data_IF_794911749721
#
_entry.id   IF_794911749721
#
_cell.length_a   1.000
_cell.length_b   1.000
_cell.length_c   1.000
_cell.angle_alpha   90.00
_cell.angle_beta   90.00
_cell.angle_gamma   90.00
#
_symmetry.space_group_name_H-M   'P 1'
#
loop_
_entity.id
_entity.type
_entity.pdbx_description
1 polymer ?
#
# COMPACT_ATOMS: atom_id res chain seq x y z
N UNK A 1 6.42 -60.08 26.41
CA UNK A 1 5.23 -60.01 26.07
C UNK A 1 4.50 -58.25 26.80
N UNK A 2 3.87 -57.37 25.39
CA UNK A 2 3.18 -56.14 25.62
C UNK A 2 4.04 -55.16 25.51
N UNK A 3 3.70 -54.44 24.45
CA UNK A 3 3.90 -52.81 24.38
C UNK A 3 5.55 -52.14 23.70
N UNK A 4 5.74 -53.11 22.65
CA UNK A 4 6.13 -52.32 21.37
C UNK A 4 5.45 -52.37 19.94
N UNK A 5 5.14 -50.83 20.03
CA UNK A 5 4.01 -50.48 19.00
C UNK A 5 3.16 -48.81 19.29
N UNK A 6 4.04 -47.66 19.36
CA UNK A 6 3.09 -46.58 18.71
C UNK A 6 3.93 -45.50 17.97
N UNK A 7 5.31 -45.49 17.69
CA UNK A 7 5.90 -45.04 16.96
C UNK A 7 5.92 -45.47 15.55
N UNK A 8 5.30 -46.50 15.09
CA UNK A 8 4.86 -46.99 13.67
C UNK A 8 4.10 -46.86 13.42
N UNK A 9 3.04 -46.53 13.85
CA UNK A 9 1.36 -46.25 13.09
C UNK A 9 0.88 -44.79 12.85
N UNK A 10 1.97 -43.92 13.29
CA UNK A 10 1.62 -42.37 13.10
C UNK A 10 2.26 -42.49 11.54
N UNK A 11 2.92 -42.73 11.13
CA UNK A 11 2.85 -42.72 9.62
C UNK A 11 2.10 -43.83 8.41
N UNK A 12 0.82 -44.50 9.30
CA UNK A 12 0.27 -44.94 8.53
C UNK A 12 -1.35 -44.62 8.76
N UNK A 13 -1.61 -43.51 9.66
CA UNK A 13 -2.91 -43.43 9.99
C UNK A 13 -2.78 -41.56 9.25
N UNK A 14 -1.72 -41.64 8.24
CA UNK A 14 -2.03 -40.02 7.38
C UNK A 14 -2.74 -41.04 6.12
N UNK A 15 -3.45 -41.90 6.12
CA UNK A 15 -4.39 -42.73 4.98
C UNK A 15 -5.74 -42.89 5.17
N UNK A 16 -6.57 -42.10 5.70
CA UNK A 16 -7.92 -42.26 5.45
C UNK A 16 -9.14 -40.61 6.49
N UNK A 17 -8.74 -39.28 5.98
CA UNK A 17 -9.81 -38.31 6.40
C UNK A 17 -9.41 -37.50 5.82
N UNK A 18 -8.86 -37.52 4.35
CA UNK A 18 -9.25 -37.34 2.94
C UNK A 18 -10.80 -36.54 2.73
N UNK A 19 -11.99 -36.43 3.54
CA UNK A 19 -12.61 -35.88 2.52
C UNK A 19 -12.89 -35.34 1.28
N UNK A 20 -12.94 -35.86 0.57
CA UNK A 20 -13.14 -35.85 -0.75
C UNK A 20 -14.30 -34.44 -0.92
N UNK A 21 -13.90 -33.28 -0.41
CA UNK A 21 -14.57 -32.50 -1.11
C UNK A 21 -14.58 -31.97 -2.59
N UNK A 22 -15.30 -32.75 -3.30
CA UNK A 22 -15.52 -33.08 -4.68
C UNK A 22 -14.67 -31.67 -5.52
N UNK A 23 -13.92 -31.49 -5.97
CA UNK A 23 -13.14 -30.81 -7.16
C UNK A 23 -14.11 -31.26 -8.72
N UNK A 24 -14.53 -31.02 -8.75
CA UNK A 24 -15.22 -31.09 -10.15
C UNK A 24 -14.30 -30.78 -11.11
N UNK A 25 -13.79 -32.05 -12.11
CA UNK A 25 -12.76 -32.17 -12.87
C UNK A 25 -14.05 -31.25 -14.25
N UNK A 26 -13.43 -29.84 -14.22
CA UNK A 26 -13.86 -29.38 -15.75
C UNK A 26 -13.40 -30.64 -16.94
N UNK A 27 -14.11 -31.45 -17.10
CA UNK A 27 -13.90 -32.44 -18.10
C UNK A 27 -13.71 -31.31 -19.41
N UNK A 28 -12.45 -31.26 -20.02
CA UNK A 28 -12.24 -31.09 -21.47
C UNK A 28 -13.42 -31.49 -22.62
N UNK A 29 -14.88 -30.98 -22.35
CA UNK A 29 -15.95 -31.19 -23.21
C UNK A 29 -16.26 -29.62 -22.67
N UNK A 30 -17.01 -29.07 -23.89
CA UNK A 30 -17.73 -27.17 -24.18
C UNK A 30 -16.70 -26.18 -23.99
N UNK A 31 -15.92 -25.67 -24.94
CA UNK A 31 -15.63 -24.49 -24.44
C UNK A 31 -17.05 -23.47 -24.90
N UNK A 32 -17.93 -23.48 -23.78
CA UNK A 32 -18.98 -22.35 -23.52
C UNK A 32 -18.15 -21.10 -23.62
N UNK A 33 -18.47 -20.11 -24.26
CA UNK A 33 -18.21 -18.51 -24.12
C UNK A 33 -18.76 -17.69 -22.97
N UNK A 34 -18.80 -18.20 -21.85
CA UNK A 34 -19.47 -17.95 -20.85
C UNK A 34 -18.64 -17.75 -19.44
N UNK A 35 -17.84 -18.29 -19.71
CA UNK A 35 -16.77 -17.72 -18.12
C UNK A 35 -15.96 -16.58 -18.27
N UNK A 36 -16.43 -15.83 -16.56
CA UNK A 36 -15.59 -15.24 -16.51
C UNK A 36 -14.10 -14.85 -16.94
N UNK A 37 -13.37 -13.46 -17.50
CA UNK A 37 -12.07 -13.65 -17.81
C UNK A 37 -10.95 -13.14 -16.51
N UNK A 38 -11.77 -13.09 -15.27
CA UNK A 38 -11.32 -13.44 -13.98
C UNK A 38 -12.13 -14.32 -12.86
N UNK A 39 -11.81 -15.15 -12.44
CA UNK A 39 -12.60 -15.68 -11.37
C UNK A 39 -12.01 -15.35 -10.14
N UNK A 40 -12.72 -15.36 -8.59
CA UNK A 40 -12.43 -15.12 -7.40
C UNK A 40 -13.06 -16.25 -6.54
N UNK A 41 -12.21 -16.87 -5.71
CA UNK A 41 -12.74 -18.29 -4.35
C UNK A 41 -12.09 -17.56 -3.69
N UNK A 42 -12.70 -17.63 -2.49
CA UNK A 42 -12.48 -17.47 -1.06
C UNK A 42 -12.66 -19.34 -0.63
N UNK A 43 -11.05 -19.16 -0.31
CA UNK A 43 -10.37 -20.79 0.35
C UNK A 43 -11.46 -20.83 1.83
N UNK A 44 -11.54 -22.21 2.26
CA UNK A 44 -12.27 -22.34 3.25
C UNK A 44 -11.06 -23.07 3.95
N UNK A 45 -11.82 -23.75 5.59
CA UNK A 45 -10.98 -24.82 6.29
C UNK A 45 -9.77 -24.55 6.74
N UNK A 46 -8.70 -24.92 6.63
CA UNK A 46 -7.80 -24.18 7.20
C UNK A 46 -6.48 -23.61 6.24
N UNK A 47 -7.40 -23.14 4.95
CA UNK A 47 -6.88 -22.18 4.06
C UNK A 47 -8.14 -20.89 4.14
N UNK A 48 -9.40 -20.80 5.13
CA UNK A 48 -9.77 -19.43 5.31
C UNK A 48 -9.14 -18.05 5.72
N UNK A 49 -9.56 -17.33 5.12
CA UNK A 49 -9.20 -16.05 4.80
C UNK A 49 -8.08 -15.58 3.26
N UNK A 50 -8.57 -16.52 3.45
CA UNK A 50 -7.26 -16.55 1.15
C UNK A 50 -8.45 -16.53 0.32
N UNK A 51 -8.19 -15.38 -0.75
CA UNK A 51 -8.83 -15.01 -1.70
C UNK A 51 -7.76 -14.82 -3.12
N UNK A 52 -8.26 -16.19 -3.80
CA UNK A 52 -7.36 -16.61 -4.82
C UNK A 52 -8.18 -15.74 -6.34
N UNK A 53 -7.49 -14.94 -6.91
CA UNK A 53 -7.65 -14.18 -7.94
C UNK A 53 -7.08 -15.75 -9.27
N UNK A 54 -7.86 -15.86 -10.25
CA UNK A 54 -7.71 -17.11 -11.02
C UNK A 54 -7.53 -15.86 -12.69
N UNK A 55 -6.65 -15.74 -12.96
CA UNK A 55 -6.59 -15.30 -14.49
C UNK A 55 -7.35 -16.62 -15.70
N UNK A 56 -8.34 -16.23 -16.29
CA UNK A 56 -9.02 -17.09 -17.30
C UNK A 56 -9.54 -17.17 -18.50
N UNK A 57 -8.30 -16.97 -19.35
CA UNK A 57 -8.13 -16.37 -20.98
C UNK A 57 -7.70 -17.12 -21.47
N UNK A 58 -7.76 -18.96 -21.64
CA UNK A 58 -7.02 -19.44 -21.96
C UNK A 58 -6.88 -18.75 -23.61
N UNK A 59 -8.22 -18.92 -24.72
CA UNK A 59 -8.09 -18.44 -25.81
C UNK A 59 -7.04 -17.26 -26.05
N UNK A 60 -6.45 -16.03 -25.38
CA UNK A 60 -5.69 -15.01 -25.92
C UNK A 60 -4.51 -15.12 -24.47
N UNK A 61 -3.89 -16.10 -24.47
CA UNK A 61 -2.85 -16.39 -23.05
C UNK A 61 -3.11 -15.51 -21.86
N UNK A 62 -4.56 -15.06 -21.60
CA UNK A 62 -4.08 -14.08 -20.48
C UNK A 62 -3.93 -12.64 -20.45
N UNK A 63 -3.71 -12.13 -22.44
CA UNK A 63 -3.84 -11.09 -22.19
C UNK A 63 -4.69 -10.21 -21.76
N UNK A 64 -4.62 -8.90 -21.20
CA UNK A 64 -4.75 -7.90 -20.80
C UNK A 64 -5.78 -7.34 -21.63
N UNK A 65 -7.33 -7.61 -21.97
CA UNK A 65 -7.86 -6.61 -22.87
C UNK A 65 -8.74 -6.16 -22.34
N UNK A 66 -9.84 -4.98 -22.55
CA UNK A 66 -10.37 -4.46 -21.88
C UNK A 66 -11.19 -4.86 -21.12
N UNK A 67 -11.88 -5.90 -21.76
CA UNK A 67 -12.98 -6.62 -20.36
C UNK A 67 -12.09 -7.68 -19.16
N UNK A 68 -11.14 -8.40 -19.56
CA UNK A 68 -10.40 -8.65 -18.11
C UNK A 68 -9.67 -7.19 -17.83
N UNK A 69 -8.85 -6.36 -17.58
CA UNK A 69 -8.42 -5.18 -16.39
C UNK A 69 -10.20 -4.82 -16.12
N UNK A 70 -10.92 -4.33 -16.90
CA UNK A 70 -12.27 -4.38 -15.76
C UNK A 70 -13.23 -4.98 -14.92
N UNK A 71 -13.08 -6.58 -14.89
CA UNK A 71 -13.04 -7.92 -14.20
C UNK A 71 -11.83 -7.60 -13.03
N UNK A 72 -10.56 -7.45 -13.70
CA UNK A 72 -9.80 -7.46 -12.06
C UNK A 72 -9.80 -6.62 -11.43
N UNK A 73 -10.54 -5.17 -12.30
CA UNK A 73 -10.74 -4.28 -10.79
C UNK A 73 -11.80 -3.91 -10.25
N UNK A 74 -12.76 -5.01 -10.45
CA UNK A 74 -14.27 -5.21 -9.64
C UNK A 74 -13.25 -6.25 -8.84
N UNK A 75 -12.95 -6.91 -8.92
CA UNK A 75 -12.16 -8.46 -7.92
C UNK A 75 -11.64 -7.30 -7.17
N UNK A 76 -10.37 -6.67 -7.36
CA UNK A 76 -9.83 -5.97 -6.26
C UNK A 76 -11.07 -5.21 -5.48
N UNK A 77 -11.55 -3.99 -6.21
CA UNK A 77 -12.38 -3.03 -5.42
C UNK A 77 -13.21 -4.11 -4.46
N UNK A 78 -14.21 -5.53 -4.84
CA UNK A 78 -14.54 -6.37 -3.95
C UNK A 78 -13.82 -6.76 -3.03
N UNK A 79 -12.62 -7.25 -2.58
CA UNK A 79 -12.01 -8.07 -1.67
C UNK A 79 -11.37 -6.68 -1.00
N UNK A 80 -10.67 -5.33 -1.84
CA UNK A 80 -10.67 -4.19 -0.93
C UNK A 80 -11.10 -4.26 0.38
N UNK A 81 -12.47 -3.96 0.52
CA UNK A 81 -13.44 -3.91 1.87
C UNK A 81 -13.42 -5.15 2.60
N UNK A 82 -13.26 -6.28 2.24
CA UNK A 82 -13.90 -8.15 2.52
C UNK A 82 -12.69 -7.78 3.65
N UNK A 83 -13.29 -7.94 5.06
CA UNK A 83 -12.79 -8.26 6.50
C UNK A 83 -12.51 -9.53 6.74
N UNK A 84 -13.18 -10.50 5.94
CA UNK A 84 -12.99 -11.67 5.77
C UNK A 84 -11.82 -12.11 5.20
N UNK A 85 -11.15 -11.34 4.33
CA UNK A 85 -10.02 -11.50 3.00
C UNK A 85 -8.47 -11.00 3.88
N UNK A 86 -7.54 -11.96 4.17
CA UNK A 86 -6.65 -11.80 5.20
C UNK A 86 -5.15 -11.77 4.10
N UNK A 87 -5.14 -12.99 2.86
CA UNK A 87 -4.25 -12.48 1.90
C UNK A 87 -4.84 -13.21 0.43
N UNK A 88 -4.27 -12.38 -0.56
CA UNK A 88 -4.71 -12.80 -1.36
C UNK A 88 -3.88 -13.35 -2.37
N UNK A 89 -3.82 -14.37 -3.11
CA UNK A 89 -2.96 -14.72 -4.27
C UNK A 89 -3.51 -14.73 -5.69
N UNK A 90 -2.81 -14.18 -6.38
CA UNK A 90 -2.91 -14.18 -7.44
C UNK A 90 -2.12 -15.21 -8.43
N UNK A 91 -3.01 -15.91 -9.43
CA UNK A 91 -2.52 -17.02 -10.42
C UNK A 91 -3.25 -17.05 -11.64
N UNK A 92 -2.49 -17.88 -12.27
CA UNK A 92 -3.41 -18.67 -13.57
C UNK A 92 -3.85 -19.67 -13.65
N UNK A 93 -5.19 -19.53 -14.33
CA UNK A 93 -5.92 -21.32 -14.17
C UNK A 93 -5.65 -21.82 -15.85
N UNK A 94 -4.42 -21.60 -16.47
CA UNK A 94 -4.29 -21.65 -17.66
C UNK A 94 -2.64 -22.72 -17.73
N UNK A 95 -2.27 -23.41 -17.83
CA UNK A 95 -1.05 -24.01 -18.16
C UNK A 95 -0.04 -23.39 -18.93
N UNK A 96 1.18 -22.88 -18.11
CA UNK A 96 2.05 -22.67 -18.97
C UNK A 96 2.00 -20.98 -19.14
N UNK A 97 0.90 -20.44 -18.59
CA UNK A 97 1.19 -19.17 -19.38
C UNK A 97 0.74 -18.35 -17.97
N UNK A 98 1.34 -17.62 -17.30
CA UNK A 98 0.86 -16.30 -16.37
C UNK A 98 -0.35 -15.67 -17.51
N UNK A 99 0.53 -14.58 -17.73
CA UNK A 99 0.06 -13.26 -18.55
C UNK A 99 0.90 -12.68 -19.60
N UNK A 100 0.27 -12.81 -21.10
CA UNK A 100 0.80 -12.64 -22.11
C UNK A 100 1.04 -10.98 -22.10
N UNK A 101 0.72 -10.02 -21.35
CA UNK A 101 0.64 -8.64 -21.81
C UNK A 101 -0.18 -8.13 -22.23
N UNK A 102 -0.12 -6.72 -22.88
CA UNK A 102 -0.82 -6.04 -23.75
C UNK A 102 -1.93 -6.92 -24.68
N UNK A 103 -3.05 -7.43 -24.61
CA UNK A 103 -4.01 -7.74 -25.95
C UNK A 103 -3.47 -6.91 -27.36
N UNK A 104 -2.73 -7.92 -28.15
CA UNK A 104 -2.20 -6.89 -29.15
C UNK A 104 -3.26 -7.05 -30.35
N UNK A 105 -4.34 -7.65 -30.47
CA UNK A 105 -5.09 -7.95 -31.09
C UNK A 105 -6.40 -6.75 -30.69
N UNK A 106 -6.45 -6.39 -29.63
CA UNK A 106 -7.14 -5.08 -29.31
C UNK A 106 -6.68 -4.09 -29.51
N UNK A 107 -5.12 -4.13 -29.43
CA UNK A 107 -4.42 -2.74 -29.63
C UNK A 107 -4.08 -2.57 -31.04
N UNK A 108 -4.14 -3.47 -31.96
CA UNK A 108 -4.05 -3.23 -33.09
C UNK A 108 -5.27 -2.18 -34.16
N UNK A 109 -6.42 -2.50 -33.09
CA UNK A 109 -7.89 -1.94 -33.76
C UNK A 109 -8.29 -0.65 -32.58
N UNK A 110 -7.47 0.06 -31.55
CA UNK A 110 -7.14 0.99 -30.92
C UNK A 110 -6.99 2.20 -32.22
N UNK A 111 -7.68 3.04 -32.03
CA UNK A 111 -6.99 4.72 -32.72
C UNK A 111 -5.78 5.21 -31.66
N UNK A 112 -5.37 6.01 -31.82
CA UNK A 112 -4.26 6.86 -31.47
C UNK A 112 -4.29 7.62 -30.39
N UNK A 113 -5.59 7.87 -30.30
CA UNK A 113 -6.14 9.27 -29.19
C UNK A 113 -6.76 7.54 -28.06
N UNK A 114 -7.18 6.66 -27.98
CA UNK A 114 -7.57 5.65 -27.15
C UNK A 114 -6.18 4.93 -26.55
N UNK A 115 -5.08 5.19 -26.87
CA UNK A 115 -3.83 4.22 -26.74
C UNK A 115 -3.75 4.76 -25.11
N UNK A 116 -3.29 5.96 -24.94
CA UNK A 116 -3.18 7.00 -23.79
C UNK A 116 -4.01 6.11 -22.39
N UNK A 117 -5.33 6.57 -22.87
CA UNK A 117 -6.59 5.93 -21.57
C UNK A 117 -6.22 4.73 -21.63
N UNK A 118 -6.05 4.07 -22.40
CA UNK A 118 -6.73 2.44 -21.78
C UNK A 118 -5.24 2.36 -21.14
N UNK A 119 -3.84 2.50 -21.35
CA UNK A 119 -2.46 2.29 -20.74
C UNK A 119 -2.52 2.74 -19.45
N UNK A 120 -3.39 4.00 -18.95
CA UNK A 120 -3.46 4.95 -18.21
C UNK A 120 -4.25 3.96 -17.31
N UNK A 121 -5.44 3.21 -17.64
CA UNK A 121 -6.61 2.95 -16.89
C UNK A 121 -5.53 1.23 -16.56
N UNK A 122 -4.61 0.82 -17.34
CA UNK A 122 -4.30 -0.23 -17.12
C UNK A 122 -3.08 0.07 -15.63
N UNK A 123 -2.14 0.94 -16.15
CA UNK A 123 -1.49 1.37 -14.69
C UNK A 123 -2.47 1.43 -13.33
N UNK A 124 -3.52 2.33 -13.29
CA UNK A 124 -3.98 2.48 -12.27
C UNK A 124 -4.98 1.16 -11.97
N UNK A 125 -5.16 0.53 -12.62
CA UNK A 125 -5.26 -0.67 -11.88
C UNK A 125 -4.50 -1.62 -11.32
N UNK A 126 -3.39 -1.36 -11.84
CA UNK A 126 -2.41 -2.27 -11.64
C UNK A 126 -2.09 -1.72 -9.84
N UNK A 127 -2.09 -0.65 -10.15
CA UNK A 127 -1.79 0.59 -9.10
C UNK A 127 -2.85 0.20 -7.62
N UNK A 128 -4.01 -0.20 -7.70
CA UNK A 128 -4.85 -0.29 -7.18
C UNK A 128 -4.16 -1.82 -6.60
N UNK A 129 -4.11 -3.09 -7.51
CA UNK A 129 -3.52 -4.20 -6.75
C UNK A 129 -2.52 -3.76 -5.75
N UNK A 130 -1.50 -3.27 -6.16
CA UNK A 130 -0.42 -2.62 -5.20
C UNK A 130 -1.08 -2.28 -3.76
N UNK A 131 -1.74 -1.49 -4.02
CA UNK A 131 -2.62 -1.02 -3.05
C UNK A 131 -3.26 -1.35 -2.29
N UNK A 132 -3.70 -2.88 -2.25
CA UNK A 132 -4.39 -3.57 -1.50
C UNK A 132 -4.14 -4.00 -0.02
N UNK A 133 -5.09 -3.51 1.01
CA UNK A 133 -4.31 -4.03 2.43
C UNK A 133 -3.78 -4.70 3.26
N UNK A 134 -4.40 -5.68 2.00
CA UNK A 134 -3.93 -7.08 2.63
C UNK A 134 -2.67 -7.64 2.07
N UNK A 135 -1.69 -8.64 2.02
CA UNK A 135 -0.79 -8.88 1.44
C UNK A 135 -1.15 -9.96 -0.07
N UNK A 136 -0.45 -9.53 -1.25
CA UNK A 136 -0.51 -10.53 -2.14
C UNK A 136 0.68 -10.77 -2.43
N UNK A 137 -0.05 -12.31 -3.12
CA UNK A 137 1.05 -13.07 -3.44
C UNK A 137 0.64 -13.92 -4.83
N UNK A 138 1.87 -13.40 -5.90
CA UNK A 138 1.72 -13.81 -7.22
C UNK A 138 2.64 -15.20 -7.46
N UNK A 139 1.55 -16.16 -7.84
CA UNK A 139 1.92 -17.33 -8.32
C UNK A 139 2.60 -17.54 -9.59
N UNK A 140 3.70 -17.80 -10.45
CA UNK A 140 3.92 -18.09 -11.64
C UNK A 140 4.01 -18.98 -12.45
N UNK A 141 3.24 -19.95 -12.55
CA UNK A 141 3.70 -20.93 -13.00
C UNK A 141 3.51 -21.02 -14.46
N UNK A 142 4.13 -19.81 -15.37
CA UNK A 142 4.02 -20.27 -16.53
C UNK A 142 4.51 -18.82 -16.99
N UNK A 143 4.39 -18.63 -18.23
CA UNK A 143 4.61 -16.94 -19.29
C UNK A 143 4.27 -15.69 -18.59
N UNK A 144 5.12 -14.90 -18.04
CA UNK A 144 4.86 -13.85 -17.61
C UNK A 144 5.19 -12.69 -18.64
N UNK A 145 5.14 -11.56 -19.49
CA UNK A 145 5.00 -10.91 -20.16
C UNK A 145 4.72 -9.78 -20.23
N UNK A 146 5.62 -8.45 -20.34
CA UNK A 146 5.01 -6.67 -20.40
C UNK A 146 4.20 -7.24 -19.72
N UNK A 147 2.73 -6.37 -19.43
CA UNK A 147 1.86 -6.17 -18.45
C UNK A 147 1.38 -7.10 -17.35
N UNK A 148 1.59 -8.47 -17.98
CA UNK A 148 1.51 -9.66 -16.82
C UNK A 148 2.56 -9.78 -16.12
N UNK A 149 3.97 -9.41 -16.45
CA UNK A 149 5.29 -9.25 -15.61
C UNK A 149 4.94 -7.92 -14.72
N UNK A 150 4.62 -7.06 -15.30
CA UNK A 150 4.37 -5.86 -14.10
C UNK A 150 2.87 -5.82 -12.97
N UNK A 151 1.97 -6.39 -13.45
CA UNK A 151 0.84 -7.36 -12.65
C UNK A 151 1.74 -7.98 -11.33
N UNK A 152 2.85 -9.01 -11.55
CA UNK A 152 3.19 -9.46 -10.87
C UNK A 152 4.52 -8.72 -9.70
N UNK A 153 4.96 -7.59 -10.62
CA UNK A 153 5.85 -6.70 -9.94
C UNK A 153 5.24 -5.86 -9.05
N UNK A 154 3.53 -5.69 -8.60
CA UNK A 154 2.82 -4.92 -8.07
C UNK A 154 2.34 -5.73 -6.70
N UNK A 155 2.64 -6.91 -6.87
CA UNK A 155 2.15 -8.04 -5.90
C UNK A 155 3.72 -7.61 -4.94
N UNK A 156 3.40 -7.96 -3.96
CA UNK A 156 4.46 -8.27 -2.36
C UNK A 156 5.03 -9.11 -2.54
N UNK A 157 4.89 -10.45 -2.79
CA UNK A 157 5.61 -11.25 -2.70
C UNK A 157 5.53 -12.33 -4.25
N UNK A 158 6.50 -12.94 -4.85
CA UNK A 158 6.53 -13.53 -5.98
C UNK A 158 6.82 -14.72 -5.97
N UNK A 159 6.31 -15.63 -6.27
CA UNK A 159 6.64 -17.32 -6.39
C UNK A 159 6.82 -17.51 -7.93
N UNK A 160 8.18 -18.54 -8.40
CA UNK A 160 7.90 -18.79 -9.60
C UNK A 160 8.39 -20.53 -9.40
N UNK A 161 7.88 -20.95 -10.92
CA UNK A 161 8.29 -22.26 -11.33
C UNK A 161 9.78 -22.37 -12.00
N UNK A 162 10.70 -23.29 -11.49
CA UNK A 162 11.73 -22.75 -12.21
C UNK A 162 11.63 -22.47 -13.96
N UNK A 163 10.46 -23.32 -14.53
CA UNK A 163 10.26 -23.29 -16.23
C UNK A 163 9.23 -22.13 -16.53
N UNK A 164 9.08 -21.01 -15.62
CA UNK A 164 8.57 -19.92 -15.33
C UNK A 164 9.35 -18.97 -16.43
N UNK A 165 9.26 -17.99 -17.65
CA UNK A 165 9.15 -17.18 -17.89
C UNK A 165 9.39 -15.95 -17.75
N UNK A 166 10.05 -14.91 -17.30
CA UNK A 166 9.57 -13.78 -17.14
C UNK A 166 10.21 -12.07 -17.44
N UNK A 167 9.44 -11.57 -18.66
CA UNK A 167 10.18 -10.20 -19.00
C UNK A 167 9.56 -9.06 -19.29
N UNK A 168 10.07 -8.18 -19.66
CA UNK A 168 9.52 -6.30 -20.29
C UNK A 168 9.96 -6.59 -21.60
N UNK A 169 9.20 -7.04 -22.47
CA UNK A 169 9.56 -7.03 -24.07
C UNK A 169 9.45 -5.42 -24.65
N UNK A 170 8.55 -4.99 -24.37
CA UNK A 170 8.33 -3.77 -24.97
C UNK A 170 9.06 -3.20 -26.13
N UNK A 171 10.39 -2.92 -25.94
CA UNK A 171 11.40 -1.86 -26.55
C UNK A 171 11.39 -2.77 -27.93
N UNK A 172 11.04 -3.97 -28.05
CA UNK A 172 11.12 -4.64 -29.48
C UNK A 172 10.06 -4.33 -29.88
N UNK A 173 9.01 -3.98 -29.61
CA UNK A 173 8.20 -3.04 -29.89
C UNK A 173 7.68 -1.59 -30.11
N UNK A 174 9.00 -1.34 -30.17
CA UNK A 174 9.14 0.12 -29.92
C UNK A 174 8.51 0.91 -28.82
N UNK A 175 7.84 0.57 -28.21
CA UNK A 175 7.19 0.93 -26.64
C UNK A 175 8.12 0.33 -25.58
N UNK A 176 7.87 1.52 -24.42
CA UNK A 176 8.02 1.44 -23.44
C UNK A 176 6.81 0.22 -21.96
N UNK A 177 7.31 0.11 -20.96
CA UNK A 177 7.14 -0.89 -20.32
C UNK A 177 5.96 0.02 -19.63
N UNK A 178 4.27 -0.08 -20.08
CA UNK A 178 3.59 1.14 -19.83
C UNK A 178 2.78 1.40 -18.35
N UNK A 179 2.48 0.05 -17.62
CA UNK A 179 1.64 -0.56 -16.25
C UNK A 179 2.48 -0.37 -15.19
N UNK A 180 3.72 0.39 -15.56
CA UNK A 180 4.78 0.76 -14.14
C UNK A 180 5.81 0.04 -13.98
N UNK A 181 5.96 -1.05 -15.17
CA UNK A 181 7.16 -1.90 -15.09
C UNK A 181 8.66 -0.75 -15.17
N UNK A 182 8.17 0.34 -15.59
CA UNK A 182 9.76 1.43 -15.11
C UNK A 182 10.33 1.96 -13.99
N UNK A 183 8.75 1.85 -13.20
CA UNK A 183 9.31 2.23 -11.70
C UNK A 183 9.29 0.87 -10.81
N UNK A 184 8.44 -0.67 -10.90
CA UNK A 184 8.38 -1.51 -10.09
C UNK A 184 9.92 -2.25 -10.49
N UNK A 185 10.13 -2.29 -11.36
CA UNK A 185 11.51 -3.36 -11.69
C UNK A 185 12.76 -2.86 -11.32
N UNK A 186 13.22 -1.91 -11.21
CA UNK A 186 13.90 -1.23 -10.42
C UNK A 186 13.81 -1.01 -9.04
N UNK A 187 12.88 -0.97 -8.72
CA UNK A 187 12.66 -0.96 -7.20
C UNK A 187 13.09 -2.29 -6.71
N UNK A 188 12.57 -3.27 -7.58
CA UNK A 188 12.65 -5.10 -7.20
C UNK A 188 14.90 -5.40 -7.57
N UNK A 189 14.47 -5.02 -8.82
CA UNK A 189 16.04 -5.53 -9.04
C UNK A 189 17.52 -4.46 -9.17
N UNK A 190 17.20 -3.13 -8.64
CA UNK A 190 17.94 -2.62 -8.95
C UNK A 190 17.89 -1.96 -10.11
N UNK A 191 18.75 -0.26 -10.31
CA UNK A 191 18.09 0.53 -11.75
C UNK A 191 19.42 -0.05 -12.62
N UNK A 192 20.66 -0.80 -12.22
CA UNK A 192 21.24 -1.16 -13.56
C UNK A 192 20.92 -2.64 -14.10
N UNK A 193 19.98 -3.70 -13.48
CA UNK A 193 20.08 -4.78 -13.79
C UNK A 193 18.46 -4.44 -14.63
N UNK A 194 17.48 -3.39 -13.94
CA UNK A 194 16.33 -3.06 -14.76
C UNK A 194 16.83 -2.71 -16.06
N UNK A 195 17.29 -1.31 -16.44
CA UNK A 195 17.94 -0.90 -17.70
C UNK A 195 18.28 -1.98 -18.76
N UNK A 196 19.49 -3.33 -18.03
CA UNK A 196 19.62 -4.01 -18.82
C UNK A 196 18.74 -5.15 -19.72
N UNK A 197 17.91 -5.34 -18.55
CA UNK A 197 16.64 -6.56 -18.92
C UNK A 197 15.73 -5.79 -20.18
N UNK A 198 15.11 -4.44 -19.75
CA UNK A 198 14.68 -3.34 -20.72
C UNK A 198 15.07 -3.29 -21.83
N UNK A 199 16.01 -2.52 -21.51
CA UNK A 199 17.44 -2.48 -23.08
C UNK A 199 17.52 -3.93 -23.79
N UNK A 200 17.76 -4.70 -23.78
CA UNK A 200 17.89 -6.07 -24.49
C UNK A 200 16.61 -6.46 -24.40
N UNK A 201 15.48 -5.90 -24.24
CA UNK A 201 14.12 -6.59 -24.04
C UNK A 201 14.47 -8.69 -23.39
N UNK A 202 15.32 -8.28 -22.53
CA UNK A 202 15.83 -10.08 -22.07
C UNK A 202 14.44 -10.42 -21.58
N UNK A 203 14.50 -12.01 -21.75
CA UNK A 203 13.33 -13.05 -20.95
C UNK A 203 14.31 -13.69 -20.30
N UNK A 204 13.63 -13.57 -18.36
CA UNK A 204 14.69 -14.29 -17.53
C UNK A 204 13.77 -15.34 -16.88
N UNK A 205 14.53 -16.83 -17.08
CA UNK A 205 13.45 -17.79 -15.98
C UNK A 205 13.35 -17.84 -14.79
N UNK A 206 12.97 -19.05 -13.58
CA UNK A 206 12.46 -18.49 -12.68
C UNK A 206 14.05 -18.99 -11.73
N UNK A 207 14.99 -19.44 -12.09
CA UNK A 207 16.05 -19.17 -11.43
C UNK A 207 16.99 -17.91 -11.39
N UNK A 208 16.92 -18.05 -12.55
CA UNK A 208 17.78 -16.28 -13.29
C UNK A 208 16.97 -15.25 -12.42
N UNK A 209 15.58 -15.07 -12.17
CA UNK A 209 14.58 -14.08 -11.94
C UNK A 209 15.03 -14.58 -9.79
N UNK A 210 15.24 -15.55 -9.56
CA UNK A 210 15.61 -15.61 -8.19
C UNK A 210 16.80 -15.15 -7.43
N UNK A 211 18.21 -15.54 -8.89
CA UNK A 211 19.71 -15.14 -8.20
C UNK A 211 19.12 -13.60 -8.43
N UNK A 212 18.35 -12.65 -9.47
CA UNK A 212 18.80 -11.22 -9.63
C UNK A 212 17.68 -10.71 -8.72
N UNK A 213 17.12 -11.80 -7.37
CA UNK A 213 16.06 -10.86 -6.81
C UNK A 213 14.17 -10.77 -7.16
N UNK A 214 14.48 -10.59 -8.76
CA UNK A 214 12.93 -10.66 -9.23
C UNK A 214 11.67 -11.22 -8.39
N UNK A 215 12.12 -12.39 -7.72
CA UNK A 215 10.85 -13.59 -7.39
C UNK A 215 11.39 -13.56 -5.85
N UNK A 216 10.68 -14.23 -5.10
CA UNK A 216 11.05 -14.42 -3.18
C UNK A 216 11.94 -15.83 -4.15
N UNK A 217 10.96 -16.56 -4.47
CA UNK A 217 11.12 -18.44 -4.49
C UNK A 217 10.92 -18.84 -5.54
N UNK A 218 12.60 -19.93 -5.76
CA UNK A 218 11.56 -20.86 -7.36
C UNK A 218 11.22 -22.17 -6.50
N UNK A 219 10.47 -23.00 -6.96
CA UNK A 219 10.45 -24.17 -7.14
C UNK A 219 10.50 -24.64 -8.31
N UNK A 220 10.76 -25.99 -8.26
CA UNK A 220 10.80 -27.51 -9.58
C UNK A 220 8.93 -27.16 -9.46
N UNK A 221 8.90 -27.10 -11.24
CA UNK A 221 7.62 -27.32 -11.88
C UNK A 221 7.23 -28.84 -11.68
N UNK A 222 6.02 -29.29 -11.20
CA UNK A 222 5.20 -30.17 -10.93
C UNK A 222 4.68 -30.75 -12.18
N UNK A 223 3.76 -31.78 -12.04
CA UNK A 223 3.05 -32.66 -13.45
C UNK A 223 1.99 -31.66 -13.50
N UNK A 224 1.33 -31.08 -12.66
CA UNK A 224 0.43 -30.91 -12.96
C UNK A 224 0.19 -28.88 -12.89
N UNK A 225 1.58 -28.55 -13.17
CA UNK A 225 1.71 -26.85 -13.55
C UNK A 225 1.64 -25.76 -12.70
N UNK A 226 1.14 -26.12 -11.23
CA UNK A 226 0.87 -25.46 -10.19
C UNK A 226 2.21 -25.53 -9.07
N UNK A 227 3.25 -25.83 -9.32
CA UNK A 227 4.14 -25.73 -8.14
C UNK A 227 3.92 -24.40 -7.29
N UNK A 228 4.02 -23.50 -7.90
CA UNK A 228 4.29 -22.08 -7.68
C UNK A 228 3.09 -21.73 -6.77
N UNK A 229 1.75 -22.01 -7.20
CA UNK A 229 0.60 -21.93 -6.76
C UNK A 229 0.78 -22.46 -5.58
N UNK A 230 1.23 -24.25 -5.49
CA UNK A 230 1.20 -25.09 -4.17
C UNK A 230 2.35 -24.08 -3.23
N UNK A 231 3.17 -23.79 -3.53
CA UNK A 231 4.28 -22.94 -2.33
C UNK A 231 3.62 -21.61 -2.47
N UNK A 232 2.64 -20.77 -2.82
CA UNK A 232 1.96 -19.32 -2.68
C UNK A 232 1.18 -19.99 -1.43
N UNK A 233 0.33 -20.89 -1.80
CA UNK A 233 -0.32 -21.45 -0.29
C UNK A 233 0.10 -21.69 1.09
N UNK A 234 1.08 -22.55 0.66
CA UNK A 234 2.03 -22.45 2.44
C UNK A 234 2.39 -21.08 2.87
N UNK A 235 2.75 -20.00 2.08
CA UNK A 235 3.19 -19.09 2.39
C UNK A 235 2.13 -18.01 3.16
N UNK A 236 0.91 -18.18 2.18
CA UNK A 236 -0.18 -17.59 2.55
C UNK A 236 -0.17 -18.24 3.98
N UNK A 237 -0.63 -19.34 4.80
CA UNK A 237 -1.00 -20.06 5.13
C UNK A 237 0.02 -20.05 6.50
N UNK A 238 1.38 -19.53 6.59
CA UNK A 238 2.12 -18.69 7.47
C UNK A 238 1.64 -17.76 7.57
N UNK A 239 0.81 -16.38 6.95
CA UNK A 239 0.73 -15.41 7.37
C UNK A 239 -0.60 -15.39 7.91
N UNK A 240 -1.57 -16.14 7.81
CA UNK A 240 -3.51 -16.18 8.15
C UNK A 240 -3.01 -16.17 9.95
N UNK A 241 -2.07 -16.71 10.76
CA UNK A 241 -2.45 -16.78 11.88
C UNK A 241 -1.57 -15.50 12.66
N UNK A 242 -1.36 -14.44 12.10
CA UNK A 242 -0.74 -13.47 12.47
C UNK A 242 -1.66 -12.36 12.32
N UNK A 243 -1.59 -11.65 13.64
CA UNK A 243 -2.68 -10.47 13.81
C UNK A 243 -2.80 -9.66 12.37
N UNK A 244 -4.14 -9.59 11.90
CA UNK A 244 -4.48 -8.95 10.79
C UNK A 244 -4.05 -7.56 10.29
N UNK A 245 -4.34 -7.08 11.64
CA UNK A 245 -3.91 -5.45 11.53
C UNK A 245 -2.67 -4.91 11.48
N UNK A 246 -1.48 -6.01 11.99
CA UNK A 246 -0.51 -6.15 12.59
C UNK A 246 0.31 -6.07 10.97
N UNK A 247 -0.34 -6.92 10.08
CA UNK A 247 0.16 -7.55 8.83
C UNK A 247 -0.36 -6.20 7.97
N UNK A 248 -1.69 -5.71 7.98
CA UNK A 248 -1.68 -4.61 6.89
C UNK A 248 -0.90 -3.55 7.18
N UNK A 249 -0.97 -3.20 8.42
CA UNK A 249 0.12 -1.97 8.44
C UNK A 249 1.62 -2.17 8.55
N UNK A 250 2.19 -3.26 8.78
CA UNK A 250 3.68 -3.57 8.13
C UNK A 250 3.71 -3.09 6.63
N UNK A 251 2.31 -3.85 5.83
CA UNK A 251 2.63 -3.96 4.86
C UNK A 251 2.70 -1.94 3.87
N UNK A 252 1.74 -1.45 4.95
CA UNK A 252 1.44 0.37 4.74
C UNK A 252 3.06 1.04 5.17
N UNK A 253 3.69 0.40 6.19
CA UNK A 253 4.72 0.53 6.52
C UNK A 253 6.14 0.97 5.77
N UNK A 254 6.08 -0.65 4.80
CA UNK A 254 7.40 -0.96 4.09
C UNK A 254 6.90 -0.40 2.97
N UNK A 255 5.15 -0.07 2.02
CA UNK A 255 5.36 0.46 0.89
C UNK A 255 5.05 1.80 1.02
N UNK A 256 5.57 2.27 2.21
CA UNK A 256 5.23 3.92 1.91
C UNK A 256 6.84 5.02 2.10
N UNK A 257 7.61 3.94 2.04
CA UNK A 257 8.94 4.43 2.51
C UNK A 257 8.82 5.95 2.28
N UNK A 258 8.79 6.40 4.27
CA UNK A 258 8.53 7.63 4.19
C UNK A 258 10.34 7.95 4.78
N UNK A 259 10.80 9.20 3.97
CA UNK A 259 12.02 9.26 4.98
C UNK A 259 11.72 10.56 5.31
N UNK A 260 11.19 10.46 6.37
CA UNK A 260 11.14 11.56 7.74
C UNK A 260 12.28 12.11 8.22
N UNK A 261 12.41 13.92 7.71
CA UNK A 261 12.79 14.82 8.35
C UNK A 261 12.21 15.25 9.77
N UNK A 262 12.88 15.07 10.59
CA UNK A 262 12.66 16.03 11.54
C UNK A 262 13.12 17.61 11.88
N UNK A 263 12.16 18.90 11.53
CA UNK A 263 12.84 19.75 12.21
C UNK A 263 12.92 19.73 13.57
N UNK A 264 13.82 19.92 14.24
CA UNK A 264 13.87 20.04 16.03
C UNK A 264 14.64 21.44 16.40
N UNK A 265 14.39 21.81 17.24
CA UNK A 265 15.81 22.94 18.66
C UNK A 265 16.85 21.83 19.04
N UNK A 266 16.05 20.63 19.22
CA UNK A 266 17.18 19.65 20.48
C UNK A 266 17.26 18.10 19.77
N UNK A 267 17.74 17.69 18.79
CA UNK A 267 17.99 16.23 18.36
C UNK A 267 18.14 15.42 19.57
N UNK A 268 18.25 15.59 20.65
CA UNK A 268 18.18 14.72 22.11
C UNK A 268 17.14 14.40 22.22
N UNK A 269 15.95 14.99 21.92
CA UNK A 269 14.90 14.75 22.37
C UNK A 269 13.85 13.99 21.49
N UNK A 270 14.29 13.16 19.91
CA UNK A 270 13.54 12.37 19.45
C UNK A 270 14.29 11.11 20.02
N UNK A 271 12.82 9.96 19.96
CA UNK A 271 12.93 8.94 21.38
C UNK A 271 14.33 7.89 20.37
N UNK A 272 15.20 7.54 21.00
CA UNK A 272 16.48 6.97 21.00
C UNK A 272 16.43 5.69 19.66
N UNK A 273 14.99 5.22 19.71
CA UNK A 273 14.68 3.86 18.96
C UNK A 273 14.27 4.63 17.25
N UNK A 274 13.77 5.53 17.49
CA UNK A 274 14.09 6.23 16.25
C UNK A 274 15.25 7.36 15.47
N UNK A 275 16.04 7.26 15.94
CA UNK A 275 17.48 8.06 15.46
C UNK A 275 17.92 7.94 14.22
N UNK A 276 18.73 6.23 13.71
CA UNK A 276 18.28 5.52 12.63
C UNK A 276 17.14 5.74 11.75
N UNK A 277 15.96 6.32 11.90
CA UNK A 277 14.72 5.93 10.88
C UNK A 277 14.60 7.19 10.56
N UNK A 278 15.00 8.43 11.00
CA UNK A 278 14.46 9.57 10.83
C UNK A 278 15.63 10.71 10.31
N UNK A 279 15.79 11.46 9.64
CA UNK A 279 16.89 12.58 9.40
C UNK A 279 16.38 13.90 10.52
N UNK A 280 17.22 14.25 11.62
CA UNK A 280 17.33 15.27 12.41
C UNK A 280 17.97 16.20 11.62
N UNK A 281 17.05 17.35 11.39
CA UNK A 281 17.47 18.89 11.16
C UNK A 281 17.42 19.89 12.02
N UNK A 282 18.71 20.39 12.75
CA UNK A 282 18.44 21.31 14.19
C UNK A 282 18.17 22.85 13.36
N UNK A 283 17.01 23.07 14.05
CA UNK A 283 16.47 24.86 14.16
C UNK A 283 15.66 25.50 14.61
N UNK A 284 15.47 26.60 14.54
CA UNK A 284 14.50 27.17 15.24
C UNK A 284 12.91 27.41 14.21
N UNK A 285 12.31 27.27 14.30
CA UNK A 285 10.86 27.71 13.22
C UNK A 285 10.64 28.99 13.07
N UNK A 286 11.11 30.31 14.25
CA UNK A 286 11.53 31.10 13.85
C UNK A 286 12.58 32.14 13.26
N UNK A 287 13.19 30.80 13.13
CA UNK A 287 14.79 31.31 11.99
C UNK A 287 14.31 30.70 10.62
N UNK A 288 13.79 32.17 9.65
CA UNK A 288 13.23 31.62 8.47
C UNK A 288 14.43 30.58 7.23
N UNK A 289 15.45 30.98 7.59
CA UNK A 289 16.64 30.49 6.51
C UNK A 289 16.67 28.98 7.46
N UNK A 290 17.03 28.56 8.41
CA UNK A 290 16.42 26.92 9.03
C UNK A 290 15.49 26.45 8.45
N UNK A 291 14.30 27.38 8.59
CA UNK A 291 13.12 26.23 7.96
C UNK A 291 12.94 26.22 6.64
N UNK A 292 13.90 26.77 6.01
CA UNK A 292 13.57 26.98 4.40
C UNK A 292 14.87 25.85 3.82
N UNK A 293 15.69 25.13 4.61
CA UNK A 293 17.00 24.76 4.45
C UNK A 293 16.45 23.36 4.87
N UNK A 294 15.32 23.42 5.57
CA UNK A 294 14.45 22.31 6.53
C UNK A 294 13.68 21.65 5.37
N UNK A 295 12.78 22.65 4.60
CA UNK A 295 11.54 22.01 3.23
C UNK A 295 11.95 22.02 1.97
N UNK A 296 13.20 22.54 1.88
CA UNK A 296 14.07 22.11 0.69
C UNK A 296 14.16 20.52 0.64
N UNK A 297 13.32 19.91 -0.90
CA UNK A 297 13.23 18.99 -1.43
C UNK A 297 12.35 17.90 -0.38
N UNK A 298 11.66 18.32 0.18
CA UNK A 298 10.03 17.59 0.56
C UNK A 298 9.04 17.81 0.09
N UNK A 299 8.37 16.66 -0.24
CA UNK A 299 7.22 16.32 -1.00
C UNK A 299 6.24 17.14 -0.19
N UNK A 300 6.30 16.91 1.10
CA UNK A 300 4.57 17.53 1.95
C UNK A 300 5.43 17.46 3.30
N UNK A 301 4.50 18.84 4.29
CA UNK A 301 5.05 19.01 5.62
C UNK A 301 3.84 18.77 6.58
N UNK A 302 4.22 18.21 7.80
CA UNK A 302 3.55 18.11 9.27
C UNK A 302 4.08 18.83 10.08
N UNK A 303 3.30 19.97 10.06
CA UNK A 303 3.16 21.09 11.35
C UNK A 303 2.87 20.63 12.89
N UNK A 304 3.83 20.60 13.52
CA UNK A 304 3.22 19.97 14.81
C UNK A 304 4.56 21.12 15.81
N UNK A 305 3.55 22.36 16.28
CA UNK A 305 4.33 23.08 17.04
C UNK A 305 3.25 23.63 18.28
N UNK A 306 4.11 23.77 19.33
CA UNK A 306 3.32 23.91 20.55
C UNK A 306 3.90 24.46 21.73
N UNK A 307 3.65 25.22 22.96
CA UNK A 307 3.73 25.75 23.93
C UNK A 307 4.60 25.50 24.74
N UNK A 308 4.85 23.70 25.04
CA UNK A 308 4.85 22.75 26.01
C UNK A 308 4.10 23.02 27.05
N UNK A 309 4.42 23.89 27.93
CA UNK A 309 3.75 24.20 29.28
C UNK A 309 3.26 25.70 29.67
N UNK A 310 3.89 26.18 28.55
CA UNK A 310 3.59 27.15 29.03
C UNK A 310 2.15 28.36 27.89
N UNK A 311 1.52 28.78 29.03
CA UNK A 311 -0.21 29.36 28.44
C UNK A 311 0.50 31.03 28.05
N UNK A 312 1.85 31.59 28.41
CA UNK A 312 2.29 32.93 28.35
C UNK A 312 1.78 33.27 27.09
N UNK A 313 1.04 34.87 26.87
CA UNK A 313 1.16 35.03 25.35
C UNK A 313 2.25 34.72 24.26
N UNK A 314 1.70 34.40 22.86
CA UNK A 314 2.82 33.85 21.91
C UNK A 314 2.30 34.21 21.09
N UNK A 315 3.25 34.04 19.92
CA UNK A 315 2.95 34.17 18.60
C UNK A 315 3.84 33.02 17.95
N UNK A 316 4.90 32.66 18.50
CA UNK A 316 5.92 31.46 18.43
C UNK A 316 5.02 30.64 17.07
N UNK A 317 4.00 29.84 17.49
CA UNK A 317 3.17 29.04 16.57
C UNK A 317 2.83 29.51 15.32
N UNK A 318 2.36 30.68 15.23
CA UNK A 318 1.47 31.37 14.24
C UNK A 318 2.70 31.77 13.13
N UNK A 319 3.68 32.51 13.73
CA UNK A 319 4.81 33.54 12.89
C UNK A 319 5.57 32.09 12.28
N UNK A 320 5.88 31.13 12.92
CA UNK A 320 6.62 29.78 12.67
C UNK A 320 5.70 29.35 11.53
N UNK A 321 4.32 28.85 11.59
CA UNK A 321 3.49 28.65 10.37
C UNK A 321 3.79 29.15 9.44
N UNK A 322 4.06 30.43 9.30
CA UNK A 322 4.13 31.58 8.21
C UNK A 322 5.59 31.29 7.53
N UNK A 323 6.83 30.80 8.51
CA UNK A 323 7.85 30.86 7.71
C UNK A 323 7.73 29.34 6.62
N UNK A 324 7.57 28.35 7.71
CA UNK A 324 6.68 26.75 6.93
C UNK A 324 6.08 27.20 5.61
N UNK A 325 5.27 27.96 5.56
CA UNK A 325 4.52 28.24 4.27
C UNK A 325 5.39 29.05 3.01
N UNK A 326 5.72 29.87 3.97
CA UNK A 326 7.01 30.59 2.84
C UNK A 326 8.10 29.75 1.99
N UNK A 327 8.34 28.93 2.85
CA UNK A 327 9.38 27.91 2.16
C UNK A 327 8.90 27.10 1.48
N UNK A 328 7.43 26.62 1.80
CA UNK A 328 7.06 25.33 0.89
C UNK A 328 6.22 26.06 -0.12
N UNK A 329 5.87 26.68 -0.01
CA UNK A 329 5.72 28.02 -1.32
C UNK A 329 6.68 28.19 -2.51
N UNK A 330 7.78 28.22 -1.68
CA UNK A 330 9.21 28.82 -2.61
C UNK A 330 9.77 27.54 -3.29
N UNK A 331 9.82 26.40 -2.67
CA UNK A 331 10.12 25.17 -2.79
C UNK A 331 9.05 23.88 -3.66
N UNK A 332 7.85 24.86 -3.66
CA UNK A 332 6.90 23.79 -4.73
C UNK A 332 6.04 22.66 -3.63
N UNK A 333 6.37 22.75 -2.54
CA UNK A 333 5.53 21.67 -1.71
C UNK A 333 4.18 22.15 -1.61
N UNK A 334 3.46 21.17 -1.70
CA UNK A 334 2.01 21.91 -1.96
C UNK A 334 1.16 21.25 -0.49
N UNK A 335 1.82 20.21 -0.35
CA UNK A 335 0.43 19.18 0.87
C UNK A 335 0.85 19.73 2.24
N UNK A 336 0.13 19.75 2.96
CA UNK A 336 0.64 20.21 4.30
C UNK A 336 -0.67 19.55 5.24
N UNK A 337 -0.36 19.16 6.36
CA UNK A 337 -1.33 18.64 7.70
C UNK A 337 -0.75 19.27 9.38
N UNK A 338 -1.60 19.99 9.60
CA UNK A 338 -1.04 21.00 10.88
C UNK A 338 -1.78 20.64 12.01
N UNK A 339 -1.32 19.87 13.31
CA UNK A 339 -2.14 19.44 14.64
C UNK A 339 -2.26 21.61 14.70
N UNK A 340 -3.78 21.71 15.22
CA UNK A 340 -3.92 22.70 16.24
C UNK A 340 -5.26 22.69 17.13
N UNK A 341 -4.98 23.38 18.40
CA UNK A 341 -6.01 22.90 19.58
C UNK A 341 -7.64 22.88 18.94
N UNK A 342 -8.11 21.93 19.65
CA UNK A 342 -9.35 21.42 19.60
C UNK A 342 -10.35 22.50 20.12
N UNK A 343 -9.61 23.92 21.30
CA UNK A 343 -10.39 25.34 21.37
C UNK A 343 -10.94 25.94 20.04
N UNK A 344 -10.48 25.59 18.97
CA UNK A 344 -11.22 26.36 17.67
C UNK A 344 -12.34 25.83 17.38
N UNK A 345 -12.89 24.70 17.79
CA UNK A 345 -14.71 24.25 17.50
C UNK A 345 -15.08 25.14 18.46
N UNK A 346 -14.50 26.10 19.68
CA UNK A 346 -15.68 26.68 20.74
C UNK A 346 -15.60 27.79 20.62
N UNK A 347 -16.80 28.36 21.02
CA UNK A 347 -16.59 30.12 20.96
C UNK A 347 -15.76 30.41 22.44
N UNK A 348 -14.99 31.45 22.13
CA UNK A 348 -13.92 31.75 23.22
C UNK A 348 -14.83 32.22 24.19
N UNK A 349 -16.01 32.05 24.59
CA UNK A 349 -16.31 32.33 25.98
C UNK A 349 -16.74 30.84 27.06
N UNK A 350 -16.33 30.06 25.75
CA UNK A 350 -16.33 28.50 26.38
C UNK A 350 -15.23 27.63 26.92
N UNK A 351 -13.84 29.05 26.39
CA UNK A 351 -12.60 28.42 26.79
C UNK A 351 -12.18 29.09 28.00
N UNK A 352 -11.37 28.54 28.98
CA UNK A 352 -10.68 29.07 30.07
C UNK A 352 -9.89 30.32 29.99
N UNK A 353 -10.20 31.50 30.30
CA UNK A 353 -9.38 32.56 30.04
C UNK A 353 -7.83 32.27 29.78
N UNK A 354 -7.61 31.40 30.67
CA UNK A 354 -6.13 31.04 31.14
C UNK A 354 -5.52 30.95 29.73
N UNK A 355 -5.92 30.21 28.74
CA UNK A 355 -6.36 29.61 27.05
C UNK A 355 -6.71 30.99 26.54
N UNK A 356 -6.69 32.25 26.74
CA UNK A 356 -6.83 32.74 25.73
C UNK A 356 -5.43 32.71 24.47
N UNK A 357 -4.47 33.36 25.06
CA UNK A 357 -3.56 33.31 24.69
C UNK A 357 -3.19 32.17 23.32
N UNK A 358 -3.03 31.18 23.79
CA UNK A 358 -2.91 29.87 22.95
C UNK A 358 -3.98 29.88 21.92
N UNK A 359 -5.37 29.98 22.49
CA UNK A 359 -6.66 29.59 21.18
C UNK A 359 -5.93 30.76 20.39
N UNK A 360 -5.97 31.87 20.18
CA UNK A 360 -5.92 33.06 19.78
C UNK A 360 -4.27 33.30 18.44
N UNK A 361 -3.27 31.74 19.38
CA UNK A 361 -2.32 31.57 18.46
C UNK A 361 -2.70 30.75 17.49
N UNK A 362 -2.96 29.95 17.96
CA UNK A 362 -3.70 28.81 16.96
C UNK A 362 -4.65 29.75 16.08
N UNK A 363 -5.86 30.12 16.45
CA UNK A 363 -6.61 30.94 14.93
C UNK A 363 -5.46 31.78 13.81
N UNK A 364 -4.78 32.23 14.30
CA UNK A 364 -4.11 32.66 13.96
C UNK A 364 -3.01 31.96 12.78
N UNK A 365 -2.50 30.48 12.98
CA UNK A 365 -2.03 29.59 12.43
C UNK A 365 -2.83 29.01 11.43
N UNK A 366 -4.49 28.98 11.94
CA UNK A 366 -5.37 28.39 10.78
C UNK A 366 -5.74 29.32 9.89
N UNK A 367 -5.47 30.95 10.09
CA UNK A 367 -5.55 31.82 9.28
C UNK A 367 -4.67 31.92 7.87
N UNK A 368 -3.09 31.30 8.65
CA UNK A 368 -2.17 31.34 7.43
C UNK A 368 -2.15 30.32 6.63
N UNK A 369 -2.95 28.89 6.96
CA UNK A 369 -3.11 27.86 6.55
C UNK A 369 -4.29 28.09 5.52
N UNK A 370 -5.22 28.75 5.94
CA UNK A 370 -6.11 29.19 5.03
C UNK A 370 -5.68 30.26 3.70
N UNK A 371 -4.83 30.80 4.22
CA UNK A 371 -4.67 31.92 2.69
C UNK A 371 -3.37 31.67 2.29
N UNK A 372 -2.93 30.41 2.39
CA UNK A 372 -1.67 29.80 1.99
C UNK A 372 -2.01 29.30 0.30
N UNK A 373 -3.20 28.95 -0.31
CA UNK A 373 -3.21 27.96 -1.11
C UNK A 373 -2.18 26.98 -1.23
N UNK A 374 -2.78 26.57 -0.32
CA UNK A 374 -1.59 25.08 -0.29
C UNK A 374 -2.94 24.31 -0.08
N UNK A 375 -2.57 22.57 -0.05
CA UNK A 375 -3.23 21.99 -0.06
C UNK A 375 -3.28 21.13 1.12
N UNK A 376 -4.21 22.08 2.60
CA UNK A 376 -4.07 22.00 3.58
C UNK A 376 -5.13 21.31 4.49
N UNK A 377 -4.76 20.21 5.36
CA UNK A 377 -5.43 19.90 6.59
C UNK A 377 -5.70 20.13 7.73
N UNK A 378 -6.15 20.77 8.79
CA UNK A 378 -6.22 21.25 10.32
C UNK A 378 -6.73 20.05 11.00
N UNK A 379 -6.19 19.28 12.07
CA UNK A 379 -6.36 18.53 12.92
C UNK A 379 -6.63 19.07 13.98
N UNK A 380 -7.65 18.60 14.60
CA UNK A 380 -7.57 19.40 15.85
C UNK A 380 -8.36 18.23 17.00
N UNK A 381 -7.08 17.54 17.52
CA UNK A 381 -6.97 16.58 18.32
C UNK A 381 -7.44 17.55 19.72
N UNK A 382 -8.88 16.60 20.66
CA UNK A 382 -9.38 16.58 21.74
C UNK A 382 -7.92 16.37 22.94
N UNK A 383 -8.03 15.57 23.91
CA UNK A 383 -6.75 14.99 25.26
C UNK A 383 -5.75 14.27 24.44
N UNK A 384 -4.82 14.52 23.93
CA UNK A 384 -3.52 13.61 23.64
C UNK A 384 -3.11 12.56 24.42
N UNK A 385 -3.42 11.27 24.72
CA UNK A 385 -2.90 10.58 25.80
C UNK A 385 -1.89 9.41 25.13
N UNK A 386 -0.96 8.98 26.15
CA UNK A 386 0.18 7.94 25.66
C UNK A 386 -0.01 6.52 26.06
N UNK A 387 -1.29 6.39 25.58
CA UNK A 387 -2.12 5.17 25.32
C UNK A 387 -1.16 4.43 23.80
N UNK A 388 -1.27 3.37 23.72
CA UNK A 388 -1.07 2.25 22.57
C UNK A 388 -2.03 2.28 21.67
N UNK A 389 -1.29 2.17 20.73
CA UNK A 389 -2.62 2.42 18.98
C UNK A 389 -4.22 1.60 19.58
N UNK A 390 -5.24 2.22 19.96
CA UNK A 390 -6.73 1.61 19.75
C UNK A 390 -7.00 1.20 18.37
N UNK A 391 -6.48 1.49 17.35
CA UNK A 391 -6.83 0.85 15.88
C UNK A 391 -8.18 1.87 15.35
N UNK A 392 -9.13 2.10 15.92
CA UNK A 392 -10.06 2.58 15.30
C UNK A 392 -10.31 4.25 15.80
N UNK A 393 -10.24 5.26 14.85
CA UNK A 393 -10.22 6.78 15.03
C UNK A 393 -12.09 7.02 14.39
N UNK A 394 -12.12 7.81 14.81
CA UNK A 394 -13.70 8.45 14.24
C UNK A 394 -13.46 10.03 14.19
N UNK A 395 -13.58 10.35 12.78
CA UNK A 395 -12.74 11.70 12.24
C UNK A 395 -14.26 12.36 11.91
N UNK A 396 -14.69 13.60 12.66
CA UNK A 396 -15.56 14.38 12.35
C UNK A 396 -15.11 16.26 11.70
N UNK A 397 -15.91 16.40 10.88
CA UNK A 397 -15.98 17.81 10.27
C UNK A 397 -16.22 19.06 10.73
N UNK A 398 -15.68 20.03 11.69
CA UNK A 398 -15.98 21.23 12.31
C UNK A 398 -16.51 20.75 13.72
N UNK A 399 -16.24 19.91 14.61
CA UNK A 399 -16.28 19.36 15.55
C UNK A 399 -15.60 18.12 16.31
N UNK A 400 -15.33 18.56 17.89
CA UNK A 400 -14.46 17.23 18.39
C UNK A 400 -15.29 16.31 18.37
N UNK A 401 -14.88 14.83 18.29
CA UNK A 401 -16.27 13.64 18.12
C UNK A 401 -15.77 12.66 19.26
N UNK A 402 -15.30 13.10 20.38
CA UNK A 402 -14.63 12.58 21.73
C UNK A 402 -13.49 13.62 22.56
N UNK A 403 -13.32 12.54 23.66
CA UNK A 403 -12.85 13.50 24.81
C UNK A 403 -10.83 13.06 24.22
N UNK A 404 -10.70 12.29 24.10
CA UNK A 404 -9.16 11.76 23.43
C UNK A 404 -9.05 10.93 22.60
N UNK A 405 -7.21 11.42 22.36
CA UNK A 405 -7.10 10.30 21.07
C UNK A 405 -5.33 10.33 21.35
N UNK A 406 -5.22 8.74 21.18
CA UNK A 406 -3.98 8.38 21.59
C UNK A 406 -2.85 9.13 20.69
N UNK A 407 -1.61 9.71 21.14
CA UNK A 407 -0.10 9.80 19.99
C UNK A 407 0.29 9.39 18.77
N UNK A 408 -0.37 8.24 18.74
CA UNK A 408 0.18 6.70 17.86
C UNK A 408 -0.90 6.95 16.82
N UNK A 409 -2.32 7.04 16.86
CA UNK A 409 -3.39 7.48 16.11
C UNK A 409 -3.50 8.62 15.78
N UNK A 410 -2.68 9.70 16.55
CA UNK A 410 -2.65 11.36 16.18
C UNK A 410 -2.20 10.80 14.81
N UNK A 411 -0.91 10.82 15.44
CA UNK A 411 0.43 10.65 14.08
C UNK A 411 0.29 10.31 12.63
N UNK A 412 -0.72 9.09 13.25
CA UNK A 412 -1.31 7.76 11.80
C UNK A 412 -1.72 8.86 10.84
N UNK A 413 -2.97 9.36 11.71
CA UNK A 413 -3.71 10.03 10.67
C UNK A 413 -3.60 11.39 9.92
N UNK A 414 -2.34 12.45 10.91
CA UNK A 414 -2.32 13.06 10.38
C UNK A 414 -1.55 12.86 8.93
N UNK A 415 -0.34 11.48 9.05
CA UNK A 415 0.60 11.39 8.12
C UNK A 415 -0.53 10.84 6.66
N UNK A 416 -1.35 10.09 7.09
CA UNK A 416 -2.59 9.67 6.21
C UNK A 416 -2.97 10.86 5.44
N UNK A 417 -3.60 11.73 5.95
CA UNK A 417 -3.26 13.04 5.43
C UNK A 417 -2.79 13.51 3.98
N UNK A 418 -1.80 13.74 4.15
CA UNK A 418 -0.66 13.94 3.32
C UNK A 418 -1.04 13.07 1.57
N UNK A 419 -1.54 11.73 1.85
CA UNK A 419 -1.70 11.01 0.82
C UNK A 419 -2.73 11.13 0.52
N UNK A 420 -4.12 11.41 1.02
CA UNK A 420 -5.64 11.49 0.85
C UNK A 420 -5.93 13.07 0.74
N UNK A 421 -6.86 13.16 -0.36
CA UNK A 421 -7.97 13.87 -0.79
C UNK A 421 -8.84 14.38 0.24
N UNK A 422 -9.78 13.46 0.68
CA UNK A 422 -10.95 13.17 1.59
C UNK A 422 -10.72 14.27 2.47
N UNK A 423 -9.63 14.94 3.39
CA UNK A 423 -9.75 15.68 3.64
C UNK A 423 -9.30 17.05 4.12
N UNK A 424 -9.00 17.49 2.90
CA UNK A 424 -8.57 18.70 2.45
C UNK A 424 -9.43 19.96 2.23
N UNK A 425 -9.14 21.01 2.89
CA UNK A 425 -9.62 22.05 3.25
C UNK A 425 -10.43 21.84 4.79
N UNK A 426 -9.99 20.94 5.36
CA UNK A 426 -11.22 20.52 6.68
C UNK A 426 -10.36 20.60 7.66
N UNK A 427 -11.23 20.96 9.16
CA UNK A 427 -10.84 21.42 10.50
C UNK A 427 -11.95 19.20 10.57
N UNK A 428 -10.42 18.80 10.91
CA UNK A 428 -11.20 17.34 11.46
C UNK A 428 -10.37 17.56 13.29
N UNK A 429 -11.64 16.92 13.99
CA UNK A 429 -11.62 16.46 14.64
C UNK A 429 -11.41 14.78 14.63
N UNK A 430 -10.67 14.58 15.86
CA UNK A 430 -10.35 12.74 16.04
C UNK A 430 -10.33 12.96 17.27
N UNK A 431 -10.98 11.42 17.38
CA UNK A 431 -11.12 10.37 19.00
C UNK A 431 -10.89 9.23 18.76
N UNK A 432 -10.46 8.34 19.45
CA UNK A 432 -9.94 7.00 19.80
C UNK A 432 -11.62 6.58 19.94
N UNK A 433 -12.05 5.78 19.09
CA UNK A 433 -13.46 4.79 19.24
C UNK A 433 -13.43 4.32 20.86
N UNK A 434 -14.41 4.62 21.52
CA UNK A 434 -14.76 3.16 22.62
C UNK A 434 -14.28 2.15 22.61
N UNK A 435 -13.76 1.66 23.46
CA UNK A 435 -13.58 -0.37 23.76
C UNK A 435 -14.86 -0.23 23.98
N UNK A 436 -16.20 -1.08 23.59
CA UNK A 436 -16.99 -1.24 23.79
C UNK A 436 -17.06 -2.47 24.88
#
# INVERSE_FOLDING_TARGET
MMMHNVAQNILRAARSSLGQTAWHRVSARGLCSSSPDIVIEKLSGDCEGIAVFGLNRPQAKNAISKNLLKEFKEGIDNVRHDRSVRVVLLRSMVPGVFCAGADLKERAKMKPEEVGPFVTKARACISDLENLPMPVIVALDGVALGGGLEIALACDLRVAATTTKMGLVETKLAIIPGAGGTQRLPRVVGSAKAKELIFTAAIVNGEEGEEIGLVNYVVPQNETGDAAYLRSLELAKKIIPNGPIGVKMAKVAISREYEVTAFVRDPARLPEELSSQVTAKTGDVLDSKTVDEAVQGQDAVVILLGTRNDLSPTTVMSEGTKNIVAAMKKHGVKRVSACLSAFNFREKSAVPERFYPLLEDHERMLEVLKASNLEWVAVLPPHITDDEKAGDVIIEHGISPGPRVSKHDLGHFMVSCLSSDENLYKLCGICNKPQS
#
